data_IF_540247510125
#
_entry.id   IF_540247510125
#
_cell.length_a   1.000
_cell.length_b   1.000
_cell.length_c   1.000
_cell.angle_alpha   90.00
_cell.angle_beta   90.00
_cell.angle_gamma   90.00
#
_symmetry.space_group_name_H-M   'P 1'
#
loop_
_entity.id
_entity.type
_entity.pdbx_description
1 polymer ?
#
# COMPACT_ATOMS: atom_id res chain seq x y z
N UNK A 1 -10.09 -1.94 -23.08
CA UNK A 1 -10.28 -3.33 -22.46
C UNK A 1 -10.85 -3.22 -21.37
N UNK A 2 -12.44 -4.03 -21.21
CA UNK A 2 -13.19 -4.05 -19.97
C UNK A 2 -12.24 -4.96 -19.44
N UNK A 3 -12.01 -4.35 -18.08
CA UNK A 3 -11.39 -5.47 -16.82
C UNK A 3 -12.80 -6.50 -16.74
N UNK A 4 -12.45 -7.99 -16.41
CA UNK A 4 -13.43 -9.04 -15.83
C UNK A 4 -13.05 -8.77 -14.60
N UNK A 5 -14.30 -9.04 -14.07
CA UNK A 5 -14.74 -9.50 -12.41
C UNK A 5 -15.11 -10.47 -11.91
N UNK A 6 -14.82 -10.79 -11.52
CA UNK A 6 -14.88 -12.05 -10.78
C UNK A 6 -16.29 -12.37 -9.96
N UNK A 7 -17.23 -13.19 -10.21
CA UNK A 7 -18.56 -12.89 -9.49
C UNK A 7 -18.86 -12.88 -7.66
N UNK A 8 -17.49 -13.43 -7.24
CA UNK A 8 -17.44 -13.40 -6.09
C UNK A 8 -17.28 -11.92 -5.34
N UNK A 9 -16.46 -10.98 -6.18
CA UNK A 9 -16.08 -9.61 -6.15
C UNK A 9 -17.10 -9.01 -6.04
N UNK A 10 -17.90 -9.36 -7.18
CA UNK A 10 -19.10 -7.67 -7.26
C UNK A 10 -19.90 -7.13 -6.25
N UNK A 11 -20.21 -8.09 -4.91
CA UNK A 11 -20.56 -7.58 -3.56
C UNK A 11 -20.01 -5.99 -3.14
N UNK A 12 -18.83 -6.60 -3.28
CA UNK A 12 -17.39 -5.69 -2.47
C UNK A 12 -17.49 -4.84 -3.52
N UNK A 13 -17.00 -4.64 -4.78
CA UNK A 13 -16.94 -4.01 -5.68
C UNK A 13 -17.99 -2.82 -5.85
N UNK A 14 -19.47 -3.23 -6.15
CA UNK A 14 -20.47 -2.28 -5.51
C UNK A 14 -20.94 -1.79 -4.08
N UNK A 15 -19.89 -2.17 -2.95
CA UNK A 15 -19.83 -1.58 -1.84
C UNK A 15 -18.97 -0.40 -2.27
N UNK A 16 -17.71 -0.87 -2.62
CA UNK A 16 -17.06 0.93 -2.68
C UNK A 16 -17.44 1.74 -3.78
N UNK A 17 -18.40 1.34 -4.64
CA UNK A 17 -18.74 2.17 -5.55
C UNK A 17 -19.68 2.94 -4.93
N UNK A 18 -20.50 2.52 -4.07
CA UNK A 18 -21.78 3.04 -3.46
C UNK A 18 -20.60 4.24 -2.52
N UNK A 19 -20.05 3.84 -1.55
CA UNK A 19 -18.67 4.03 -0.49
C UNK A 19 -18.09 6.16 -1.33
N UNK A 20 -17.65 5.37 -2.15
CA UNK A 20 -16.95 6.40 -2.59
C UNK A 20 -17.99 7.43 -3.14
N UNK A 21 -19.22 7.01 -3.67
CA UNK A 21 -19.81 7.80 -4.48
C UNK A 21 -21.00 8.93 -2.92
N UNK A 22 -20.94 8.44 -1.76
CA UNK A 22 -21.36 8.60 -0.63
C UNK A 22 -20.39 9.93 -0.08
N UNK A 23 -18.96 9.53 -0.29
CA UNK A 23 -18.28 10.61 0.81
C UNK A 23 -17.89 11.41 -0.55
N UNK A 24 -18.49 11.43 -1.72
CA UNK A 24 -17.65 12.60 -2.74
C UNK A 24 -16.51 11.27 -3.29
N UNK A 25 -15.84 10.80 -3.06
CA UNK A 25 -14.41 10.33 -3.62
C UNK A 25 -15.02 9.95 -5.14
N UNK A 26 -14.03 10.44 -5.88
CA UNK A 26 -14.19 9.60 -6.97
C UNK A 26 -13.35 8.70 -7.27
N UNK A 27 -13.87 7.42 -7.71
CA UNK A 27 -13.34 6.22 -8.12
C UNK A 27 -12.95 5.99 -9.57
N UNK A 28 -11.44 5.83 -9.58
CA UNK A 28 -11.15 5.52 -11.37
C UNK A 28 -10.63 4.02 -11.03
N UNK A 29 -11.22 3.40 -11.96
CA UNK A 29 -10.48 2.37 -12.63
C UNK A 29 -9.93 2.15 -13.67
N UNK A 30 -8.65 2.63 -13.90
CA UNK A 30 -7.62 2.66 -15.40
C UNK A 30 -7.79 1.34 -15.64
N UNK A 31 -7.53 0.92 -16.98
CA UNK A 31 -7.63 0.12 -17.86
C UNK A 31 -6.05 -0.26 -18.08
N UNK A 32 -5.25 0.90 -17.37
CA UNK A 32 -3.73 1.09 -17.67
C UNK A 32 -2.78 0.24 -16.51
N UNK A 33 -1.62 -0.39 -16.58
CA UNK A 33 -0.67 -1.24 -15.74
C UNK A 33 -0.34 -0.28 -14.41
N UNK A 34 -0.55 0.89 -14.70
CA UNK A 34 -0.10 2.28 -14.18
C UNK A 34 -1.35 3.18 -13.87
N UNK A 35 -1.71 3.59 -12.66
CA UNK A 35 -2.03 5.05 -12.41
C UNK A 35 -0.98 5.94 -11.92
N UNK A 36 -1.12 7.64 -12.34
CA UNK A 36 -0.10 8.59 -12.15
C UNK A 36 -1.23 8.96 -11.18
N UNK A 37 -0.35 9.54 -10.22
CA UNK A 37 -0.37 10.09 -9.00
C UNK A 37 -0.44 12.02 -9.48
N UNK A 38 -1.43 12.61 -9.30
CA UNK A 38 -1.57 13.64 -9.52
C UNK A 38 -0.64 14.57 -9.90
N UNK A 39 -0.62 15.81 -11.07
CA UNK A 39 0.20 16.34 -11.89
C UNK A 39 1.52 17.32 -10.96
N UNK A 40 1.70 17.26 -9.70
CA UNK A 40 2.65 17.26 -8.61
C UNK A 40 3.44 16.12 -8.56
N UNK A 41 3.17 15.09 -8.64
CA UNK A 41 4.09 13.61 -8.61
C UNK A 41 3.57 12.59 -9.46
N UNK A 42 4.58 12.50 -10.49
CA UNK A 42 4.41 12.05 -11.70
C UNK A 42 5.35 10.15 -11.41
N UNK A 43 4.66 9.76 -10.48
CA UNK A 43 4.85 8.49 -9.81
C UNK A 43 4.13 7.67 -10.53
N UNK A 44 4.10 6.64 -11.20
CA UNK A 44 3.64 5.38 -11.52
C UNK A 44 3.30 4.54 -10.55
N UNK A 45 1.94 4.05 -10.42
CA UNK A 45 1.89 3.60 -9.12
C UNK A 45 0.74 2.36 -8.89
N UNK A 46 0.63 1.23 -8.84
CA UNK A 46 -0.52 0.29 -8.87
C UNK A 46 -1.77 0.66 -8.51
N UNK A 47 -1.58 1.62 -7.61
CA UNK A 47 -2.77 2.30 -7.15
C UNK A 47 -2.72 3.34 -6.09
N UNK A 48 -3.94 4.12 -5.93
CA UNK A 48 -3.61 5.43 -4.09
C UNK A 48 -5.12 6.00 -4.25
N UNK A 49 -4.85 6.57 -2.66
CA UNK A 49 -5.88 6.92 -2.16
C UNK A 49 -5.40 8.46 -2.17
N UNK A 50 -5.80 9.30 -2.52
CA UNK A 50 -5.97 10.65 -2.02
C UNK A 50 -6.97 11.46 -1.14
N UNK A 51 -6.86 11.74 -0.48
CA UNK A 51 -7.63 12.32 1.04
C UNK A 51 -8.24 13.85 0.58
N UNK A 52 -7.23 14.50 -0.20
CA UNK A 52 -7.22 16.05 -0.40
C UNK A 52 -7.74 15.95 -1.58
N UNK A 53 -7.69 15.09 -2.71
CA UNK A 53 -8.47 15.66 -4.06
C UNK A 53 -9.81 14.77 -4.04
N UNK A 54 -9.85 13.75 -2.95
CA UNK A 54 -10.77 12.48 -2.79
C UNK A 54 -11.01 11.64 -3.89
N UNK A 55 -9.82 11.15 -4.75
CA UNK A 55 -9.78 10.15 -5.42
C UNK A 55 -9.44 8.64 -5.02
N UNK A 56 -9.64 8.19 -5.37
CA UNK A 56 -9.25 6.68 -4.72
C UNK A 56 -8.95 6.07 -6.51
N UNK A 57 -7.87 5.45 -7.03
CA UNK A 57 -7.50 5.31 -8.22
C UNK A 57 -6.39 3.80 -7.82
N UNK A 58 -7.29 2.70 -8.95
CA UNK A 58 -6.73 1.88 -9.11
C UNK A 58 -6.41 1.53 -10.74
N UNK A 59 -5.37 0.43 -10.87
CA UNK A 59 -4.90 0.22 -12.36
C UNK A 59 -5.11 -1.13 -12.64
N UNK A 60 -6.27 -1.16 -13.13
CA UNK A 60 -6.62 -2.62 -13.60
C UNK A 60 -6.22 -3.61 -14.33
N UNK A 61 -5.44 -2.59 -15.67
CA UNK A 61 -4.14 -3.53 -16.55
C UNK A 61 -3.50 -4.70 -16.23
N UNK A 62 -4.18 -4.95 -14.92
CA UNK A 62 -3.53 -6.50 -14.43
C UNK A 62 -3.94 -7.24 -14.02
N UNK A 63 -3.68 -8.83 -13.86
CA UNK A 63 -4.17 -9.67 -13.31
C UNK A 63 -5.37 -9.52 -12.59
N UNK A 64 -6.59 -10.04 -12.31
CA UNK A 64 -7.57 -9.65 -11.56
C UNK A 64 -7.00 -9.91 -10.03
N UNK A 65 -6.50 -11.41 -9.67
CA UNK A 65 -5.93 -11.11 -7.80
C UNK A 65 -4.91 -10.23 -8.03
N UNK A 66 -4.29 -9.33 -9.00
CA UNK A 66 -3.31 -8.09 -8.59
C UNK A 66 -3.99 -7.17 -8.00
N UNK A 67 -4.82 -6.93 -9.17
CA UNK A 67 -5.56 -5.54 -8.82
C UNK A 67 -6.36 -5.39 -8.16
N UNK A 68 -7.57 -5.96 -7.47
CA UNK A 68 -8.31 -6.62 -6.48
C UNK A 68 -7.62 -6.22 -5.23
N UNK A 69 -6.67 -6.87 -5.08
CA UNK A 69 -6.02 -6.85 -4.03
C UNK A 69 -5.26 -5.56 -3.33
N UNK A 70 -5.18 -4.48 -4.72
CA UNK A 70 -5.14 -3.21 -4.56
C UNK A 70 -6.20 -2.27 -3.99
N UNK A 71 -7.08 -2.61 -4.95
CA UNK A 71 -8.23 -2.15 -4.91
C UNK A 71 -8.84 -2.42 -3.02
N UNK A 72 -8.93 -3.08 -2.71
CA UNK A 72 -8.78 -3.64 -1.12
C UNK A 72 -8.11 -2.88 -0.05
N UNK A 73 -7.01 -2.89 -0.41
CA UNK A 73 -5.94 -1.65 0.33
C UNK A 73 -6.28 -0.77 0.13
N UNK A 74 -6.20 0.07 -1.21
CA UNK A 74 -7.19 1.43 -1.45
C UNK A 74 -8.16 2.02 -0.63
N UNK A 75 -9.26 1.31 -0.86
CA UNK A 75 -10.54 1.49 0.18
C UNK A 75 -10.06 1.25 1.59
N UNK A 76 -9.25 0.16 2.18
CA UNK A 76 -8.83 0.67 3.31
C UNK A 76 -7.91 1.70 3.77
N UNK A 77 -7.14 2.58 3.35
CA UNK A 77 -6.81 3.98 3.20
C UNK A 77 -7.95 5.01 3.62
N UNK A 78 -9.09 4.53 2.14
CA UNK A 78 -9.76 5.62 2.56
C UNK A 78 -10.76 5.45 4.00
N UNK A 79 -11.09 4.39 3.87
CA UNK A 79 -11.84 4.04 5.26
C UNK A 79 -10.67 4.59 6.76
N UNK A 80 -9.39 4.44 6.93
CA UNK A 80 -8.81 5.60 7.62
C UNK A 80 -8.74 6.60 7.40
N UNK A 81 -8.77 7.38 6.55
CA UNK A 81 -9.14 8.51 6.35
C UNK A 81 -10.64 9.17 6.74
N UNK A 82 -12.02 8.00 7.04
CA UNK A 82 -13.03 8.56 7.21
C UNK A 82 -13.21 8.45 8.47
N UNK A 83 -12.05 7.47 9.62
CA UNK A 83 -12.45 6.89 11.02
C UNK A 83 -10.99 7.04 11.65
N UNK A 84 -9.57 7.51 10.99
CA UNK A 84 -9.05 7.70 12.26
C UNK A 84 -8.64 9.02 12.41
N UNK A 85 -8.04 10.00 13.22
CA UNK A 85 -8.21 11.17 13.99
C UNK A 85 -6.84 11.22 13.59
N UNK A 86 -6.01 10.19 13.36
CA UNK A 86 -4.46 10.20 12.98
C UNK A 86 -4.12 10.32 11.77
N UNK A 87 -5.16 10.24 10.77
CA UNK A 87 -5.01 10.39 9.44
C UNK A 87 -4.09 11.48 8.85
N UNK A 88 -3.90 12.92 9.00
CA UNK A 88 -3.61 13.80 8.93
C UNK A 88 -2.27 13.97 9.49
N UNK A 89 -1.53 13.35 10.81
CA UNK A 89 -0.69 13.10 10.90
C UNK A 89 0.59 11.96 10.20
N UNK A 90 -0.19 11.01 9.47
CA UNK A 90 0.30 9.81 8.84
C UNK A 90 0.53 10.42 7.66
N UNK A 91 -0.46 11.24 6.69
CA UNK A 91 0.04 11.83 5.39
C UNK A 91 1.41 12.69 5.60
N UNK A 92 1.03 13.21 6.45
CA UNK A 92 2.75 14.37 6.94
C UNK A 92 3.90 13.93 6.96
N UNK A 93 3.70 12.47 7.38
CA UNK A 93 5.20 11.98 7.66
C UNK A 93 5.34 10.79 6.24
N UNK A 94 4.26 10.64 5.41
CA UNK A 94 4.41 10.29 3.97
C UNK A 94 5.21 11.28 3.17
N UNK A 95 4.55 12.14 3.28
CA UNK A 95 4.59 13.56 2.35
C UNK A 95 6.21 13.65 2.75
N UNK A 96 6.86 13.86 4.12
CA UNK A 96 8.14 14.10 4.29
C UNK A 96 9.19 12.84 4.40
N UNK A 97 8.88 11.60 4.50
CA UNK A 97 9.43 10.78 3.70
C UNK A 97 9.91 10.51 2.37
N UNK A 98 8.74 11.10 1.37
CA UNK A 98 9.15 10.72 0.24
C UNK A 98 10.55 12.61 -0.39
N UNK A 99 9.75 13.51 0.43
CA UNK A 99 10.72 14.71 0.20
C UNK A 99 11.88 14.33 0.56
N UNK A 100 12.10 13.53 1.66
CA UNK A 100 13.82 13.16 2.10
C UNK A 100 14.58 12.25 0.84
N UNK A 101 13.48 11.39 0.40
CA UNK A 101 13.70 10.46 -0.98
C UNK A 101 14.54 11.34 -1.90
N UNK A 102 13.68 12.42 -2.38
CA UNK A 102 13.73 13.16 -3.45
C UNK A 102 14.97 14.33 -3.03
N UNK A 103 15.52 14.65 -1.64
CA UNK A 103 16.44 15.29 -1.67
C UNK A 103 15.97 16.49 -1.14
N UNK A 104 14.28 16.74 -1.29
CA UNK A 104 13.85 18.19 -0.95
C UNK A 104 14.10 18.44 0.88
N UNK A 105 14.08 17.57 1.32
CA UNK A 105 14.34 17.86 3.14
C UNK A 105 15.12 17.11 3.35
N UNK A 106 16.01 17.67 4.33
CA UNK A 106 17.22 16.32 5.60
C UNK A 106 16.73 16.68 6.69
N UNK A 107 17.03 15.33 7.12
CA UNK A 107 16.75 14.68 8.36
C UNK A 107 17.62 13.90 8.91
N UNK A 108 18.26 14.33 10.27
CA UNK A 108 18.63 13.19 10.59
C UNK A 108 17.97 11.72 11.36
N UNK A 109 19.37 10.98 11.54
CA UNK A 109 18.73 9.31 11.95
C UNK A 109 17.50 9.06 12.63
N UNK A 110 17.80 10.28 13.95
CA UNK A 110 16.14 10.00 14.85
C UNK A 110 14.56 10.51 14.28
N UNK A 111 15.41 11.57 13.61
CA UNK A 111 13.97 12.43 12.63
C UNK A 111 13.38 11.29 11.57
N UNK A 112 14.52 10.39 10.58
CA UNK A 112 13.55 9.63 9.70
C UNK A 112 13.45 8.22 10.44
N UNK A 113 14.13 7.92 11.53
CA UNK A 113 13.36 6.95 11.79
C UNK A 113 11.84 7.00 12.34
N UNK A 114 11.65 8.16 13.09
CA UNK A 114 10.71 8.49 13.67
C UNK A 114 9.44 8.76 12.39
N UNK A 115 9.77 9.27 11.41
CA UNK A 115 8.61 9.41 9.96
C UNK A 115 8.75 8.08 9.50
N UNK A 116 9.34 7.24 9.43
CA UNK A 116 9.47 6.01 8.97
C UNK A 116 8.39 4.91 9.63
N UNK A 117 8.65 5.01 11.29
CA UNK A 117 8.02 4.40 11.99
C UNK A 117 6.03 4.72 11.97
N UNK A 118 6.14 6.22 11.59
CA UNK A 118 4.71 6.52 11.33
C UNK A 118 4.21 5.47 10.06
N UNK A 119 4.82 5.78 8.84
CA UNK A 119 4.43 5.50 7.84
C UNK A 119 3.77 3.87 7.86
N UNK A 120 5.12 3.18 8.76
CA UNK A 120 4.76 1.89 8.93
C UNK A 120 3.70 1.59 9.36
N UNK A 121 3.20 2.57 10.50
CA UNK A 121 1.75 2.39 11.56
C UNK A 121 0.63 2.82 10.69
N UNK A 122 0.68 3.41 9.50
CA UNK A 122 -0.18 3.76 8.54
C UNK A 122 -0.78 2.84 7.84
N UNK A 123 0.76 2.07 7.37
CA UNK A 123 0.32 0.83 6.18
C UNK A 123 0.36 0.01 6.67
N UNK A 124 0.88 -0.54 8.51
CA UNK A 124 0.08 -1.50 8.81
C UNK A 124 -1.06 -1.71 9.06
N UNK A 125 -1.97 -0.45 10.12
CA UNK A 125 -3.01 -0.41 10.26
C UNK A 125 -3.75 -0.42 8.69
N UNK A 126 -3.67 -0.24 7.47
CA UNK A 126 -4.46 -0.41 6.32
C UNK A 126 -4.72 -1.58 5.94
N UNK A 127 -3.26 -2.16 6.18
CA UNK A 127 -3.17 -3.63 6.01
C UNK A 127 -3.92 -4.94 6.44
N UNK A 128 -4.28 -4.24 8.16
CA UNK A 128 -5.25 -5.09 9.15
C UNK A 128 -6.69 -4.92 8.73
N UNK A 129 -6.91 -3.38 8.26
CA UNK A 129 -8.48 -3.02 7.89
C UNK A 129 -8.52 -3.48 6.41
N UNK A 130 -7.32 -4.27 5.28
CA UNK A 130 -7.74 -5.01 3.96
C UNK A 130 -8.30 -6.20 4.71
N UNK A 131 -7.03 -6.32 5.47
CA UNK A 131 -8.04 -7.97 6.10
C UNK A 131 -8.84 -8.35 6.62
N UNK A 132 -9.05 -7.24 7.25
CA UNK A 132 -10.87 -7.16 7.89
C UNK A 132 -11.97 -7.12 6.75
N UNK A 133 -11.70 -6.43 5.43
CA UNK A 133 -12.67 -6.26 4.79
C UNK A 133 -13.06 -7.48 4.04
N UNK A 134 -11.04 -8.50 3.50
CA UNK A 134 -11.55 -9.62 3.05
C UNK A 134 -12.50 -10.82 3.60
N UNK A 135 -12.38 -10.43 5.13
CA UNK A 135 -12.87 -11.35 5.87
C UNK A 135 -14.65 -10.64 5.97
N UNK A 136 -14.89 -9.71 6.24
CA UNK A 136 -16.35 -9.60 6.07
C UNK A 136 -17.01 -9.53 5.15
N UNK A 137 -16.01 -9.62 3.82
CA UNK A 137 -17.27 -9.98 2.31
C UNK A 137 -16.69 -11.32 2.47
N UNK A 138 -15.94 -11.94 2.59
CA UNK A 138 -16.11 -13.37 2.50
C UNK A 138 -15.24 -13.28 1.39
N UNK A 139 -14.09 -12.87 0.75
CA UNK A 139 -13.61 -12.81 -0.69
C UNK A 139 -12.20 -13.46 -1.06
N UNK A 140 -12.27 -14.36 -1.39
CA UNK A 140 -11.70 -15.60 -1.86
C UNK A 140 -10.36 -15.07 -2.35
N UNK A 141 -9.48 -14.07 -1.48
CA UNK A 141 -7.79 -14.20 -1.58
C UNK A 141 -7.15 -14.96 -0.32
N UNK A 142 -6.26 -14.89 -1.27
CA UNK A 142 -5.26 -16.36 -0.50
C UNK A 142 -4.71 -15.23 0.74
N UNK A 143 -5.23 -15.17 1.85
CA UNK A 143 -4.62 -14.56 3.18
C UNK A 143 -3.62 -15.03 3.81
N UNK A 144 -3.10 -16.36 3.26
CA UNK A 144 -1.38 -16.56 3.23
C UNK A 144 -0.23 -15.68 2.86
N UNK A 145 -0.79 -15.67 1.35
CA UNK A 145 0.17 -15.08 0.63
C UNK A 145 0.13 -13.79 0.41
N UNK A 146 -1.12 -12.83 0.62
CA UNK A 146 -1.71 -11.68 0.91
C UNK A 146 -0.93 -10.79 2.31
N UNK A 147 -0.42 -11.90 3.41
CA UNK A 147 0.31 -11.35 4.74
C UNK A 147 1.06 -11.12 4.58
N UNK A 148 1.74 -12.02 3.59
CA UNK A 148 3.22 -12.45 3.41
C UNK A 148 4.11 -10.97 2.57
N UNK A 149 2.98 -10.79 1.92
CA UNK A 149 3.34 -9.63 0.64
C UNK A 149 3.24 -7.98 1.64
N UNK A 150 2.37 -7.91 2.34
CA UNK A 150 2.18 -7.36 3.14
C UNK A 150 3.32 -7.21 4.19
N UNK A 151 3.66 -8.11 4.69
CA UNK A 151 5.06 -7.78 5.52
C UNK A 151 6.07 -7.57 4.82
N UNK A 152 6.56 -7.94 3.67
CA UNK A 152 7.72 -7.48 2.81
C UNK A 152 7.34 -6.37 2.45
N UNK A 153 6.57 -5.51 1.90
CA UNK A 153 6.45 -4.21 1.81
C UNK A 153 6.45 -3.29 3.11
N UNK A 154 6.41 -3.40 4.43
CA UNK A 154 6.44 -2.76 5.67
C UNK A 154 7.65 -3.24 5.76
N UNK A 155 8.41 -3.95 5.68
CA UNK A 155 9.77 -4.18 5.89
C UNK A 155 10.47 -3.55 4.25
N UNK A 156 9.77 -3.16 3.28
CA UNK A 156 11.22 -2.23 2.49
C UNK A 156 11.18 -0.95 2.68
N UNK A 157 9.71 0.01 3.67
CA UNK A 157 10.26 1.21 4.45
C UNK A 157 11.40 1.13 5.30
N UNK A 158 11.88 0.44 6.04
CA UNK A 158 13.04 0.64 6.89
C UNK A 158 14.03 0.11 6.24
N UNK A 159 14.12 -0.43 5.25
CA UNK A 159 15.08 -0.55 4.10
C UNK A 159 15.86 0.75 3.49
N UNK A 160 15.10 1.66 3.06
CA UNK A 160 14.61 2.81 2.15
C UNK A 160 16.11 3.81 2.86
N UNK A 161 16.21 3.84 4.16
CA UNK A 161 17.39 4.70 4.55
C UNK A 161 18.90 3.90 4.11
N UNK A 162 19.04 2.94 3.05
CA UNK A 162 19.92 2.65 3.26
C UNK A 162 19.84 2.07 1.54
N UNK A 163 18.83 1.80 0.65
CA UNK A 163 18.60 1.76 -0.48
C UNK A 163 18.45 3.08 -1.35
N UNK A 164 18.19 4.36 -0.67
CA UNK A 164 17.97 5.74 -0.54
C UNK A 164 17.33 5.84 -2.01
N UNK A 165 16.06 4.74 -2.13
CA UNK A 165 15.12 4.73 -2.83
C UNK A 165 13.94 3.97 -2.30
N UNK A 166 12.33 3.75 -2.89
CA UNK A 166 11.65 2.71 -2.53
C UNK A 166 11.83 1.64 -3.43
N UNK A 167 12.21 0.09 -2.97
CA UNK A 167 12.08 -0.86 -4.00
C UNK A 167 10.82 -1.02 -5.21
N UNK A 168 10.72 -0.50 -5.80
CA UNK A 168 9.49 -0.69 -6.99
C UNK A 168 9.14 -2.15 -6.96
N UNK A 169 7.71 -2.61 -6.90
CA UNK A 169 7.39 -3.73 -7.12
C UNK A 169 8.24 -5.09 -6.24
N UNK A 170 8.71 -5.10 -5.13
CA UNK A 170 9.30 -6.03 -4.05
C UNK A 170 8.12 -6.61 -3.96
N UNK A 171 6.81 -6.99 -3.49
CA UNK A 171 5.99 -7.07 -3.22
C UNK A 171 5.30 -8.66 -4.04
N UNK A 172 6.05 -8.32 -5.13
CA UNK A 172 5.54 -9.29 -6.68
C UNK A 172 6.90 -10.41 -6.78
N UNK A 173 7.91 -9.98 -6.06
CA UNK A 173 8.93 -10.75 -5.64
C UNK A 173 8.90 -12.41 -4.64
N UNK A 174 8.34 -13.30 -5.69
CA UNK A 174 7.91 -14.40 -5.05
C UNK A 174 9.37 -15.23 -3.93
N UNK A 175 10.11 -14.73 -4.16
CA UNK A 175 11.35 -15.38 -3.40
C UNK A 175 11.13 -14.85 -1.99
N UNK A 176 11.22 -13.58 -2.29
CA UNK A 176 11.53 -12.88 -0.76
C UNK A 176 10.01 -12.88 -0.42
N UNK A 177 8.72 -12.55 -0.85
CA UNK A 177 7.55 -13.08 -0.40
C UNK A 177 7.64 -14.40 0.45
N UNK A 178 7.87 -15.25 0.09
CA UNK A 178 7.89 -16.83 0.29
C UNK A 178 8.64 -16.74 1.93
N UNK A 179 10.06 -16.11 1.73
CA UNK A 179 10.83 -15.70 3.07
C UNK A 179 10.12 -15.08 4.38
N UNK A 180 8.84 -14.36 4.29
CA UNK A 180 8.21 -13.46 5.16
C UNK A 180 6.84 -14.43 5.77
N UNK A 181 7.14 -13.76 6.75
CA UNK A 181 6.13 -15.00 7.73
C UNK A 181 4.14 -14.87 7.44
N UNK A 182 3.87 -16.03 7.12
CA UNK A 182 1.85 -16.11 6.77
C UNK A 182 1.06 -15.16 7.64
N UNK A 183 1.37 -14.81 8.56
CA UNK A 183 1.06 -14.15 9.66
C UNK A 183 1.39 -12.47 9.80
N UNK A 184 0.51 -11.23 10.18
CA UNK A 184 0.79 -10.03 10.19
C UNK A 184 1.62 -9.65 11.11
N UNK A 185 2.40 -9.14 11.41
CA UNK A 185 3.79 -8.48 12.68
C UNK A 185 2.63 -7.62 13.38
N UNK A 186 3.32 -7.60 14.80
CA UNK A 186 2.69 -6.32 15.53
C UNK A 186 3.26 -5.18 15.50
N UNK A 187 4.90 -5.42 14.74
CA UNK A 187 6.25 -4.22 14.79
C UNK A 187 6.93 -4.86 13.85
N UNK A 188 7.60 -3.85 13.56
CA UNK A 188 8.27 -4.11 12.07
C UNK A 188 10.10 -3.31 12.69
N UNK A 189 10.08 -3.35 13.69
CA UNK A 189 11.44 -2.49 14.40
C UNK A 189 12.87 -2.98 13.80
N UNK A 190 12.45 -4.09 13.26
CA UNK A 190 13.89 -4.89 12.66
C UNK A 190 13.14 -5.78 11.55
N UNK A 191 14.00 -6.04 10.17
CA UNK A 191 14.09 -6.86 8.99
C UNK A 191 14.77 -7.64 9.62
N UNK A 192 14.43 -8.99 9.29
CA UNK A 192 14.90 -10.10 9.49
C UNK A 192 16.59 -10.37 8.73
N UNK A 193 17.77 -10.44 9.06
CA UNK A 193 18.98 -9.86 8.30
C UNK A 193 19.06 -11.33 6.77
N UNK A 194 18.43 -12.35 6.69
CA UNK A 194 18.48 -12.88 5.29
C UNK A 194 17.37 -12.14 4.48
N UNK A 195 16.57 -11.65 4.62
CA UNK A 195 15.63 -10.52 4.07
C UNK A 195 16.07 -9.52 3.80
N UNK A 196 17.12 -8.90 4.59
CA UNK A 196 17.12 -7.64 4.28
C UNK A 196 18.63 -7.66 3.39
N UNK A 197 19.78 -8.45 3.51
CA UNK A 197 20.85 -8.98 2.69
C UNK A 197 20.10 -9.40 1.16
N UNK A 198 19.10 -9.62 1.31
CA UNK A 198 18.55 -10.69 0.21
C UNK A 198 17.97 -9.37 -1.33
N UNK A 199 17.04 -8.39 0.05
CA UNK A 199 16.94 -6.94 -0.52
C UNK A 199 17.84 -6.21 -1.14
N UNK A 200 18.71 -6.11 -0.25
CA UNK A 200 19.80 -5.17 -0.79
C UNK A 200 20.37 -5.81 -1.88
N UNK A 201 20.99 -7.26 -2.23
CA UNK A 201 21.35 -7.21 -3.08
C UNK A 201 20.47 -7.49 -4.30
N UNK A 202 19.13 -7.20 -4.21
CA UNK A 202 18.60 -7.56 -5.58
C UNK A 202 18.69 -5.92 -5.81
N UNK A 203 18.35 -5.09 -5.04
CA UNK A 203 17.77 -3.78 -5.35
C UNK A 203 18.87 -2.71 -5.14
N UNK A 204 20.35 -2.89 -4.74
CA UNK A 204 21.06 -2.14 -4.74
C UNK A 204 22.04 -2.40 -6.23
#
# INVERSE_FOLDING_TARGET
MKYEIQDEFKPFIAHVKRMCKSKKVELMLSPSKTVVLTDNFSADCSGYFDGTDRVLAVACGKPFEEWIEILIHEFAHMQQWLTDERWTMWIDNCLYLWDWLDKAKMMNNSQLNHVIDNVIELERDCEVRALGLMDKWKLPVNRSRYKRRANLYLYSYRLMPILKKFPTGIYYNESLVSMCPPRMLKKYNKVPEVIKETIIRTYM
#
